data_IF_280855026819
#
_entry.id   IF_280855026819
#
_cell.length_a   1.000
_cell.length_b   1.000
_cell.length_c   1.000
_cell.angle_alpha   90.00
_cell.angle_beta   90.00
_cell.angle_gamma   90.00
#
_symmetry.space_group_name_H-M   'P 1'
#
loop_
_entity.id
_entity.type
_entity.pdbx_description
1 polymer ?
#
# COMPACT_ATOMS: atom_id res chain seq x y z
N UNK A 1 -24.17 -0.90 -10.87
CA UNK A 1 -22.95 -0.16 -9.89
C UNK A 1 -24.06 0.15 -8.86
N UNK A 2 -24.16 -0.86 -7.63
CA UNK A 2 -25.21 -0.69 -6.68
C UNK A 2 -25.31 0.04 -6.02
N UNK A 3 -26.18 0.79 -5.75
CA UNK A 3 -26.26 1.98 -4.63
C UNK A 3 -25.83 2.34 -3.84
N UNK A 4 -25.01 2.46 -3.00
CA UNK A 4 -24.34 2.30 -1.34
C UNK A 4 -25.07 2.71 -0.82
N UNK A 5 -25.48 2.09 0.71
CA UNK A 5 -26.79 2.76 1.45
C UNK A 5 -25.72 3.17 2.71
N UNK A 6 -26.24 4.18 3.31
CA UNK A 6 -25.92 5.05 4.41
C UNK A 6 -25.19 3.98 5.25
N UNK A 7 -24.02 4.38 5.82
CA UNK A 7 -23.23 3.30 6.80
C UNK A 7 -23.34 3.34 8.29
N UNK A 8 -24.70 5.43 8.26
CA UNK A 8 -24.73 5.46 10.00
C UNK A 8 -25.87 4.81 10.18
N UNK A 9 -26.91 4.84 9.15
CA UNK A 9 -28.71 4.37 9.41
C UNK A 9 -28.70 2.87 8.59
N UNK A 10 -28.17 2.62 7.70
CA UNK A 10 -28.22 1.55 6.52
C UNK A 10 -29.80 1.13 6.41
N UNK A 11 -30.57 2.54 6.22
CA UNK A 11 -31.87 2.35 5.87
C UNK A 11 -32.50 3.16 4.70
N UNK A 12 -31.16 4.18 4.13
CA UNK A 12 -31.69 5.35 3.27
C UNK A 12 -29.85 4.60 2.14
N UNK A 13 -30.47 5.00 1.33
CA UNK A 13 -29.38 5.58 -0.26
C UNK A 13 -28.52 6.39 0.39
N UNK A 14 -26.87 6.54 0.58
CA UNK A 14 -26.28 7.49 0.66
C UNK A 14 -26.32 8.42 -0.82
N UNK A 15 -26.06 9.99 -0.22
CA UNK A 15 -26.46 10.85 -0.51
C UNK A 15 -24.62 11.42 -0.82
N UNK A 16 -23.99 11.42 0.15
CA UNK A 16 -22.33 12.25 0.51
C UNK A 16 -21.73 11.24 0.78
N UNK A 17 -20.07 11.55 1.21
CA UNK A 17 -19.54 10.96 1.33
C UNK A 17 -18.68 11.56 2.53
N UNK A 18 -17.92 11.19 3.76
CA UNK A 18 -17.37 11.45 4.49
C UNK A 18 -15.78 12.07 3.85
N UNK A 19 -15.23 13.17 3.95
CA UNK A 19 -13.86 13.68 3.53
C UNK A 19 -12.72 13.27 4.37
N UNK A 20 -13.28 12.49 5.73
CA UNK A 20 -12.22 11.91 6.21
C UNK A 20 -11.76 10.24 6.31
N UNK A 21 -12.82 9.55 6.04
CA UNK A 21 -12.86 8.34 6.06
C UNK A 21 -13.47 7.64 4.92
N UNK A 22 -14.49 8.43 4.03
CA UNK A 22 -15.04 8.23 3.27
C UNK A 22 -16.29 7.50 3.05
N UNK A 23 -17.15 7.18 4.22
CA UNK A 23 -17.71 6.77 4.84
C UNK A 23 -19.20 7.54 4.02
N UNK A 24 -20.15 6.42 3.28
CA UNK A 24 -21.45 6.73 2.72
C UNK A 24 -22.19 7.32 3.70
N UNK A 25 -22.92 8.67 3.40
CA UNK A 25 -24.26 8.59 4.76
C UNK A 25 -25.48 9.28 3.62
N UNK A 26 -26.54 9.33 4.13
CA UNK A 26 -27.73 10.01 3.45
C UNK A 26 -27.98 11.39 3.71
N UNK A 27 -27.66 12.14 5.12
CA UNK A 27 -27.95 13.27 5.48
C UNK A 27 -27.23 14.16 6.62
N UNK A 28 -27.67 15.38 6.45
CA UNK A 28 -26.45 16.16 7.96
C UNK A 28 -26.88 15.42 9.06
N UNK A 29 -27.35 14.35 8.79
CA UNK A 29 -28.18 14.08 10.48
C UNK A 29 -27.02 12.79 11.10
N UNK A 30 -27.15 12.03 10.06
CA UNK A 30 -25.82 10.72 9.56
C UNK A 30 -24.44 11.43 10.02
N UNK A 31 -24.27 12.62 9.21
CA UNK A 31 -22.86 13.30 9.74
C UNK A 31 -22.66 13.58 10.16
N UNK A 32 -23.30 13.87 11.69
CA UNK A 32 -22.88 14.39 12.98
C UNK A 32 -23.34 13.48 13.75
N UNK A 33 -23.88 12.38 13.80
CA UNK A 33 -23.82 10.75 14.73
C UNK A 33 -22.57 10.37 13.96
N UNK A 34 -21.97 10.67 12.92
CA UNK A 34 -20.76 9.93 12.48
C UNK A 34 -19.37 10.55 12.50
N UNK A 35 -19.94 11.69 13.06
CA UNK A 35 -18.62 13.05 13.54
C UNK A 35 -18.33 12.69 15.27
N UNK A 36 -19.47 12.24 15.86
CA UNK A 36 -19.19 12.39 17.08
C UNK A 36 -18.35 10.90 17.47
N UNK A 37 -18.17 9.88 16.97
CA UNK A 37 -17.44 8.84 16.96
C UNK A 37 -15.93 9.40 16.09
N UNK A 38 -15.08 9.65 16.63
CA UNK A 38 -13.66 9.62 15.67
C UNK A 38 -13.59 8.35 14.39
N UNK A 39 -14.18 9.22 13.04
CA UNK A 39 -13.72 8.27 12.24
C UNK A 39 -12.33 8.55 12.19
N UNK A 40 -11.86 6.46 11.71
CA UNK A 40 -10.67 6.75 11.21
C UNK A 40 -9.99 7.39 9.11
N UNK A 41 -9.06 8.10 9.26
CA UNK A 41 -8.80 8.30 8.05
C UNK A 41 -8.57 6.76 7.14
N UNK A 42 -9.34 7.16 6.17
CA UNK A 42 -8.97 5.65 5.18
C UNK A 42 -8.29 6.32 4.35
N UNK A 43 -7.02 6.35 4.65
CA UNK A 43 -5.58 5.55 3.91
C UNK A 43 -6.14 4.83 3.03
N UNK A 44 -6.21 5.03 1.54
CA UNK A 44 -6.25 4.14 0.56
C UNK A 44 -5.31 3.12 0.88
N UNK A 45 -5.70 2.17 1.46
CA UNK A 45 -5.52 0.31 1.66
C UNK A 45 -5.20 0.06 0.22
N UNK A 46 -4.50 1.26 -0.29
CA UNK A 46 -4.01 0.23 -1.55
C UNK A 46 -3.27 -0.90 -0.61
N UNK A 47 -3.82 -2.03 -0.87
CA UNK A 47 -3.19 -4.00 -0.45
C UNK A 47 -1.70 -3.58 -0.57
N UNK A 48 -0.96 -2.97 0.73
CA UNK A 48 -0.44 -3.40 1.49
C UNK A 48 -0.56 -5.06 2.36
N UNK A 49 -1.14 -5.63 1.70
CA UNK A 49 -0.88 -7.31 1.65
C UNK A 49 0.48 -7.59 2.06
N UNK A 50 0.88 -7.21 3.32
CA UNK A 50 2.26 -7.87 4.10
C UNK A 50 1.29 -9.13 4.26
N UNK A 51 1.49 -9.78 2.74
CA UNK A 51 1.45 -11.58 3.49
C UNK A 51 2.71 -11.61 4.34
N UNK A 52 2.19 -12.44 5.05
CA UNK A 52 3.39 -13.07 5.95
C UNK A 52 4.22 -14.27 5.20
N UNK A 53 4.79 -13.43 4.40
CA UNK A 53 5.81 -14.13 3.45
C UNK A 53 7.04 -15.26 4.57
N UNK A 54 6.54 -15.94 3.67
CA UNK A 54 7.64 -17.25 4.82
C UNK A 54 9.18 -16.68 5.37
N UNK A 55 9.72 -16.85 6.32
CA UNK A 55 10.86 -16.30 6.36
C UNK A 55 11.78 -17.01 5.76
N UNK A 56 12.36 -15.97 4.22
CA UNK A 56 13.24 -16.28 3.38
C UNK A 56 14.56 -16.11 4.03
N UNK A 57 15.18 -17.38 4.79
CA UNK A 57 16.86 -17.12 4.98
C UNK A 57 17.77 -16.72 4.16
N UNK A 58 18.11 -15.63 3.52
CA UNK A 58 19.44 -15.07 2.62
C UNK A 58 20.67 -15.91 3.05
N UNK A 59 21.06 -16.97 2.72
CA UNK A 59 22.62 -17.02 2.66
C UNK A 59 22.91 -16.08 1.44
N UNK A 60 23.92 -14.61 2.41
CA UNK A 60 24.35 -14.09 1.49
C UNK A 60 25.74 -14.19 1.31
N UNK A 61 26.26 -14.29 -0.05
CA UNK A 61 27.67 -14.82 -0.25
C UNK A 61 28.63 -13.65 0.63
N UNK A 62 28.53 -12.16 0.46
CA UNK A 62 29.13 -10.87 0.92
C UNK A 62 28.15 -10.07 1.76
N UNK A 63 28.44 -9.55 2.98
CA UNK A 63 28.13 -8.61 3.69
C UNK A 63 27.49 -7.56 3.04
N UNK A 64 28.56 -6.51 2.30
CA UNK A 64 28.19 -5.43 1.89
C UNK A 64 27.29 -5.76 0.45
N UNK A 65 26.35 -6.86 0.35
CA UNK A 65 25.18 -6.55 -0.70
C UNK A 65 23.64 -6.77 0.32
N UNK A 66 23.91 -6.95 1.71
CA UNK A 66 23.01 -6.62 2.94
C UNK A 66 22.86 -5.27 3.02
N UNK A 67 21.92 -4.24 2.58
CA UNK A 67 21.42 -2.99 2.93
C UNK A 67 21.23 -2.67 4.22
N UNK A 68 22.51 -2.14 5.07
CA UNK A 68 22.39 -1.87 6.42
C UNK A 68 20.77 -0.73 6.73
N UNK A 69 20.76 -0.19 8.23
CA UNK A 69 20.14 0.87 8.64
C UNK A 69 19.89 1.90 7.62
N UNK A 70 21.17 2.57 7.86
CA UNK A 70 21.51 3.81 7.31
C UNK A 70 21.09 3.83 5.84
N UNK A 71 22.11 2.63 5.32
CA UNK A 71 21.59 2.69 3.63
C UNK A 71 20.18 2.71 3.26
N UNK A 72 19.41 1.86 4.12
CA UNK A 72 17.43 2.20 3.97
C UNK A 72 17.33 3.36 4.69
N UNK A 73 17.48 4.27 5.02
CA UNK A 73 17.09 5.27 5.55
C UNK A 73 17.11 6.22 4.21
N UNK A 74 18.83 6.35 3.46
CA UNK A 74 19.16 6.55 2.37
C UNK A 74 17.90 6.79 0.91
N UNK A 75 18.04 5.44 1.00
CA UNK A 75 16.67 5.13 0.01
C UNK A 75 15.17 5.62 0.34
N UNK A 76 15.17 5.34 1.69
CA UNK A 76 13.49 6.44 2.30
C UNK A 76 13.41 7.84 1.69
N UNK A 77 14.49 8.02 2.09
CA UNK A 77 14.85 10.23 2.34
C UNK A 77 15.35 10.25 0.03
N UNK A 78 15.91 9.34 -0.31
CA UNK A 78 16.02 10.00 -1.90
C UNK A 78 14.49 10.22 -2.79
N UNK A 79 14.64 11.25 -3.22
CA UNK A 79 13.10 11.33 -4.28
C UNK A 79 13.56 10.58 -5.33
N UNK A 80 14.72 10.44 -5.76
CA UNK A 80 14.88 10.12 -6.89
C UNK A 80 14.31 8.58 -7.37
N UNK A 81 14.92 7.83 -6.01
CA UNK A 81 14.03 6.48 -6.12
C UNK A 81 13.03 6.38 -5.58
N UNK A 82 12.21 6.98 -4.67
CA UNK A 82 10.84 7.24 -4.45
C UNK A 82 9.89 7.25 -5.99
N UNK A 83 10.93 8.68 -6.22
CA UNK A 83 10.03 8.76 -8.39
C UNK A 83 10.00 7.93 -8.95
N UNK A 84 11.10 6.47 -9.09
CA UNK A 84 11.17 5.63 -9.62
C UNK A 84 10.20 4.42 -9.44
N UNK A 85 9.79 4.37 -7.93
CA UNK A 85 9.04 3.50 -7.44
C UNK A 85 7.61 3.61 -7.73
N UNK A 86 7.26 4.95 -8.18
CA UNK A 86 6.03 5.89 -8.69
C UNK A 86 5.72 4.70 -9.85
N UNK A 87 6.31 4.25 -10.35
CA UNK A 87 6.01 3.68 -11.57
C UNK A 87 5.77 2.39 -11.20
N UNK A 88 4.70 1.65 -11.96
CA UNK A 88 3.81 0.99 -10.97
C UNK A 88 4.14 -0.56 -11.95
N UNK A 89 4.66 -0.63 -12.94
CA UNK A 89 5.52 -1.82 -13.53
C UNK A 89 6.73 -2.31 -12.63
N UNK A 90 7.56 -0.76 -12.09
CA UNK A 90 8.30 -0.91 -11.58
C UNK A 90 8.34 -1.91 -10.44
N UNK A 91 7.23 -1.62 -9.62
CA UNK A 91 6.56 -2.17 -8.48
C UNK A 91 6.20 -3.78 -8.19
N UNK A 92 5.42 -3.94 -9.42
CA UNK A 92 5.23 -5.40 -9.73
C UNK A 92 6.04 -6.27 -10.38
N UNK A 93 7.23 -5.85 -10.99
CA UNK A 93 8.65 -6.59 -11.09
C UNK A 93 9.72 -6.95 -9.78
N UNK A 94 9.54 -5.66 -9.01
CA UNK A 94 10.17 -6.15 -7.42
C UNK A 94 9.43 -7.16 -7.10
N UNK A 95 7.98 -6.87 -6.87
CA UNK A 95 7.02 -7.92 -6.60
C UNK A 95 7.13 -9.56 -6.57
N UNK A 96 7.51 -9.52 -8.20
CA UNK A 96 7.98 -10.47 -8.96
C UNK A 96 8.97 -11.26 -7.77
N UNK A 97 10.11 -10.23 -8.25
CA UNK A 97 11.85 -10.89 -7.53
C UNK A 97 10.91 -11.18 -5.78
N UNK A 98 10.85 -10.55 -5.34
CA UNK A 98 10.43 -10.84 -3.98
C UNK A 98 9.68 -11.90 -3.57
N UNK A 99 8.63 -12.53 -4.35
CA UNK A 99 8.04 -13.56 -4.27
C UNK A 99 8.41 -14.95 -5.05
N UNK A 100 9.54 -14.82 -5.67
CA UNK A 100 9.92 -16.27 -6.61
C UNK A 100 11.04 -16.62 -5.45
N UNK A 101 10.82 -17.88 -5.97
CA UNK A 101 11.56 -18.97 -5.31
C UNK A 101 12.37 -18.89 -5.90
N UNK A 102 13.12 -18.66 -7.04
CA UNK A 102 14.61 -18.07 -7.62
C UNK A 102 14.57 -16.44 -8.34
N UNK A 103 15.06 -15.99 -7.29
CA UNK A 103 14.69 -14.63 -7.80
C UNK A 103 16.39 -13.74 -8.81
N UNK A 104 17.11 -14.38 -8.52
CA UNK A 104 18.39 -14.29 -9.92
C UNK A 104 18.26 -14.81 -11.53
N UNK A 105 17.05 -15.24 -11.82
CA UNK A 105 16.84 -15.71 -13.22
C UNK A 105 16.35 -14.37 -13.58
N UNK A 106 15.43 -13.21 -12.87
CA UNK A 106 15.23 -12.06 -12.80
C UNK A 106 15.61 -10.92 -12.90
N UNK A 107 17.08 -11.03 -12.32
CA UNK A 107 17.77 -10.23 -12.17
C UNK A 107 19.22 -10.19 -13.33
N UNK A 108 19.27 -11.33 -13.84
CA UNK A 108 19.94 -11.33 -15.27
C UNK A 108 19.88 -10.32 -16.47
N UNK A 109 18.16 -9.85 -16.25
CA UNK A 109 18.20 -8.89 -17.36
C UNK A 109 18.45 -7.47 -17.27
N UNK A 110 18.46 -7.41 -15.49
CA UNK A 110 18.62 -5.54 -15.44
C UNK A 110 19.96 -5.44 -15.41
N UNK A 111 20.84 -6.40 -15.47
CA UNK A 111 22.40 -5.93 -16.36
C UNK A 111 22.68 -4.86 -17.11
N UNK A 112 21.31 -4.72 -18.14
CA UNK A 112 21.82 -4.29 -19.32
C UNK A 112 21.78 -2.78 -19.10
N UNK A 113 22.43 -1.87 -18.45
CA UNK A 113 23.31 -0.69 -19.40
C UNK A 113 24.59 -0.26 -18.23
#
# INVERSE_FOLDING_TARGET
>A
MAPRTCEVCKEAQSKYKCPICLAPYCSLGCFKKHKENPCKKSVPEEELTVQKLPERSYQVDEPNWVVDKEQFQSIVESSEILGALKDGELRKLIQKIDSSEKPENYLSPIHRN
#
